data_IF_873487889948
#
_entry.id   IF_873487889948
#
_cell.length_a   1.000
_cell.length_b   1.000
_cell.length_c   1.000
_cell.angle_alpha   90.00
_cell.angle_beta   90.00
_cell.angle_gamma   90.00
#
_symmetry.space_group_name_H-M   'P 1'
#
loop_
_entity.id
_entity.type
_entity.pdbx_description
1 polymer ?
#
# COMPACT_ATOMS: atom_id res chain seq x y z
N UNK A 1 16.75 -2.81 42.73
CA UNK A 1 16.73 -4.03 41.45
C UNK A 1 15.93 -3.59 40.36
N UNK A 2 16.85 -3.56 40.02
CA UNK A 2 16.95 -3.16 38.10
C UNK A 2 16.43 -4.15 37.27
N UNK A 3 15.32 -4.34 37.15
CA UNK A 3 14.80 -5.24 35.71
C UNK A 3 15.09 -4.58 34.86
N UNK A 4 16.42 -4.67 34.19
CA UNK A 4 17.07 -4.86 32.38
C UNK A 4 15.92 -6.39 31.95
N UNK A 5 14.39 -5.41 31.28
CA UNK A 5 14.17 -5.77 30.69
C UNK A 5 14.47 -6.20 28.88
N UNK A 6 15.38 -7.05 28.73
CA UNK A 6 15.96 -7.30 27.60
C UNK A 6 15.14 -7.45 26.32
N UNK A 7 14.84 -6.57 25.48
CA UNK A 7 13.85 -6.58 24.04
C UNK A 7 14.28 -7.55 23.85
N UNK A 8 13.31 -8.84 23.70
CA UNK A 8 13.66 -10.33 23.39
C UNK A 8 12.94 -10.05 21.43
N UNK A 9 12.88 -8.77 21.12
CA UNK A 9 12.04 -9.31 19.30
C UNK A 9 13.15 -8.05 18.72
N UNK A 10 14.20 -8.29 18.39
CA UNK A 10 15.56 -7.68 17.45
C UNK A 10 15.00 -9.04 16.24
N UNK A 11 14.09 -8.81 15.33
CA UNK A 11 14.38 -9.78 14.10
C UNK A 11 15.28 -9.13 13.41
N UNK A 12 16.89 -10.08 13.31
CA UNK A 12 17.92 -9.86 11.99
C UNK A 12 17.07 -10.43 10.70
N UNK A 13 17.02 -9.63 10.06
CA UNK A 13 16.82 -10.10 8.45
C UNK A 13 18.43 -10.58 7.68
N UNK A 14 18.38 -12.06 7.13
CA UNK A 14 19.66 -12.54 6.26
C UNK A 14 19.06 -11.97 4.70
N UNK A 15 20.15 -11.16 3.96
CA UNK A 15 20.43 -11.40 2.60
C UNK A 15 21.88 -10.92 2.42
N UNK A 16 21.97 -11.94 1.33
CA UNK A 16 23.46 -12.21 0.67
C UNK A 16 24.68 -12.72 1.79
N UNK A 17 24.09 -13.32 2.38
CA UNK A 17 24.95 -13.62 3.49
C UNK A 17 25.41 -12.50 4.18
N UNK A 18 24.58 -11.47 4.57
CA UNK A 18 25.01 -10.24 5.19
C UNK A 18 23.66 -10.52 6.21
N UNK A 19 23.77 -9.77 7.55
CA UNK A 19 22.52 -9.94 8.76
C UNK A 19 22.33 -8.34 8.86
N UNK A 20 20.69 -8.18 8.46
CA UNK A 20 20.75 -6.71 8.74
C UNK A 20 19.13 -6.66 9.80
N UNK A 21 19.37 -5.34 10.35
CA UNK A 21 18.45 -5.02 11.65
C UNK A 21 17.36 -4.57 11.08
N UNK A 22 16.32 -4.68 12.12
CA UNK A 22 14.90 -4.06 11.47
C UNK A 22 15.17 -2.69 11.11
N UNK A 23 15.42 -1.91 11.86
CA UNK A 23 15.49 -0.18 11.61
C UNK A 23 16.09 0.13 10.41
N UNK A 24 16.96 -0.80 10.10
CA UNK A 24 17.21 -0.88 8.47
C UNK A 24 16.61 -1.47 7.30
N UNK A 25 15.45 -2.29 7.86
CA UNK A 25 14.25 -2.20 6.84
C UNK A 25 13.37 -1.32 6.89
N UNK A 26 12.90 -0.77 8.16
CA UNK A 26 12.32 0.44 8.12
C UNK A 26 12.27 1.71 7.29
N UNK A 27 13.77 1.71 7.45
CA UNK A 27 14.89 3.10 6.28
C UNK A 27 14.13 2.24 5.05
N UNK A 28 14.43 0.94 4.88
CA UNK A 28 14.27 1.00 3.31
C UNK A 28 12.84 1.04 2.75
N UNK A 29 11.48 0.52 3.63
CA UNK A 29 10.45 1.01 3.13
C UNK A 29 10.16 2.68 3.02
N UNK A 30 10.78 3.25 4.12
CA UNK A 30 10.72 4.78 3.93
C UNK A 30 11.06 5.30 2.83
N UNK A 31 12.20 4.99 2.50
CA UNK A 31 13.04 4.79 0.64
C UNK A 31 12.37 4.39 -0.34
N UNK A 32 11.55 3.42 -0.11
CA UNK A 32 10.97 2.78 -1.13
C UNK A 32 9.05 4.15 -1.55
N UNK A 33 9.13 4.09 -0.46
CA UNK A 33 7.78 5.13 -0.45
C UNK A 33 8.16 6.42 -0.81
N UNK A 34 9.50 6.99 -0.72
CA UNK A 34 10.18 8.36 -1.33
C UNK A 34 10.00 7.77 -2.66
N UNK A 35 11.00 7.47 -3.59
CA UNK A 35 11.18 6.74 -4.76
C UNK A 35 9.54 6.79 -5.13
N UNK A 36 8.58 6.12 -4.49
CA UNK A 36 7.15 5.71 -5.22
C UNK A 36 6.69 7.21 -5.39
N UNK A 37 6.88 7.81 -4.46
CA UNK A 37 6.35 9.42 -4.37
C UNK A 37 6.58 10.57 -6.04
N UNK A 38 8.13 9.52 -6.28
CA UNK A 38 8.90 10.65 -7.58
C UNK A 38 7.71 9.89 -8.55
N UNK A 39 7.06 9.13 -8.62
CA UNK A 39 6.19 8.40 -9.76
C UNK A 39 4.94 9.04 -9.41
N UNK A 40 4.02 9.01 -8.21
CA UNK A 40 2.78 8.42 -8.22
C UNK A 40 2.18 10.16 -6.80
N UNK A 41 3.32 10.91 -7.23
CA UNK A 41 2.90 12.24 -6.16
C UNK A 41 1.66 13.10 -6.42
N UNK A 42 1.71 13.33 -7.60
CA UNK A 42 0.39 14.34 -8.17
C UNK A 42 -0.96 13.63 -7.75
N UNK A 43 -0.83 12.63 -8.78
CA UNK A 43 -1.87 11.20 -8.13
C UNK A 43 -2.49 11.18 -6.49
N UNK A 44 -1.57 11.19 -5.64
CA UNK A 44 -1.31 11.27 -4.18
C UNK A 44 -2.08 11.96 -3.79
N UNK A 45 -1.70 13.67 -4.38
CA UNK A 45 -2.47 14.69 -3.24
C UNK A 45 -3.82 14.90 -3.83
N UNK A 46 -3.99 14.42 -5.47
CA UNK A 46 -5.08 14.40 -5.92
C UNK A 46 -6.18 13.48 -5.24
N UNK A 47 -5.83 12.04 -4.82
CA UNK A 47 -6.45 10.87 -4.04
C UNK A 47 -6.70 11.85 -2.46
N UNK A 48 -6.10 12.45 -2.11
CA UNK A 48 -6.50 13.70 -0.65
C UNK A 48 -7.02 14.51 -0.94
N UNK A 49 -7.73 14.89 -2.13
CA UNK A 49 -8.38 16.19 -2.15
C UNK A 49 -7.58 17.93 -1.84
N UNK A 50 -5.69 17.29 -2.30
CA UNK A 50 -5.10 18.56 -2.06
C UNK A 50 -4.79 19.19 -3.48
N UNK A 51 -5.43 18.92 -4.41
CA UNK A 51 -5.34 19.60 -5.93
C UNK A 51 -6.67 20.03 -6.24
N UNK A 52 -7.86 20.22 -5.14
CA UNK A 52 -8.92 20.73 -5.72
C UNK A 52 -8.95 22.05 -5.70
N UNK A 53 -9.53 22.01 -6.47
CA UNK A 53 -10.03 23.73 -7.26
C UNK A 53 -10.57 24.54 -5.78
N UNK A 54 -10.34 25.51 -5.45
CA UNK A 54 -10.77 26.68 -4.24
C UNK A 54 -12.40 26.34 -4.23
N UNK A 55 -13.15 26.41 -3.35
CA UNK A 55 -15.03 25.51 -3.11
C UNK A 55 -15.42 26.93 -3.41
N UNK A 56 -14.65 28.16 -3.06
CA UNK A 56 -15.40 29.77 -3.07
C UNK A 56 -15.39 30.13 -4.51
N UNK A 57 -14.73 29.30 -5.39
CA UNK A 57 -14.57 30.28 -6.78
C UNK A 57 -15.69 30.57 -7.67
N UNK A 58 -16.04 31.65 -7.87
CA UNK A 58 -17.15 32.26 -8.73
C UNK A 58 -17.16 31.61 -10.18
N UNK A 59 -16.45 31.00 -11.02
CA UNK A 59 -16.04 30.44 -11.84
C UNK A 59 -15.95 29.06 -11.77
N UNK A 60 -16.22 28.23 -10.96
CA UNK A 60 -16.10 26.62 -10.94
C UNK A 60 -17.11 25.82 -11.97
N UNK A 61 -16.75 25.07 -12.64
CA UNK A 61 -17.85 24.25 -13.59
C UNK A 61 -17.13 23.14 -12.82
N UNK A 62 -18.49 22.39 -12.51
CA UNK A 62 -18.98 21.42 -11.95
C UNK A 62 -18.73 20.61 -12.84
N UNK A 63 -17.47 20.12 -13.69
CA UNK A 63 -17.58 18.82 -14.60
C UNK A 63 -16.96 17.78 -13.70
N UNK A 64 -17.91 16.78 -13.44
CA UNK A 64 -17.49 15.17 -12.93
C UNK A 64 -16.91 14.29 -13.93
N UNK A 65 -15.69 14.24 -13.90
CA UNK A 65 -15.04 13.17 -14.79
C UNK A 65 -14.46 11.71 -13.80
N UNK A 66 -14.12 10.17 -14.34
CA UNK A 66 -13.32 9.66 -13.34
C UNK A 66 -11.69 9.69 -14.14
N UNK A 67 -10.87 10.12 -13.26
CA UNK A 67 -9.28 10.22 -13.34
C UNK A 67 -8.60 8.33 -12.84
N UNK A 68 -8.13 8.29 -13.43
CA UNK A 68 -7.08 6.82 -13.30
C UNK A 68 -6.11 7.55 -12.50
N UNK A 69 -6.23 7.49 -11.35
CA UNK A 69 -4.59 7.50 -10.27
C UNK A 69 -3.62 6.13 -10.76
N UNK A 70 -3.85 5.27 -9.60
CA UNK A 70 -2.64 4.07 -10.08
C UNK A 70 -3.62 2.79 -9.84
N UNK A 71 -2.76 1.78 -10.24
CA UNK A 71 -3.48 -0.01 -10.18
C UNK A 71 -2.26 -0.43 -9.31
N UNK A 72 -3.29 -1.23 -7.90
CA UNK A 72 -2.32 -2.00 -6.99
C UNK A 72 -2.35 -3.14 -8.02
N UNK A 73 -0.76 -3.61 -7.96
CA UNK A 73 -0.81 -4.92 -8.94
C UNK A 73 0.68 -5.14 -8.60
N UNK A 74 0.88 -6.61 -7.82
CA UNK A 74 1.91 -7.26 -7.83
C UNK A 74 2.56 -7.71 -8.71
N UNK A 75 3.20 -7.07 -9.37
CA UNK A 75 4.24 -8.03 -10.79
C UNK A 75 3.30 -8.67 -11.73
N UNK A 76 4.10 -9.17 -12.91
CA UNK A 76 3.19 -10.33 -13.47
C UNK A 76 3.04 -11.39 -13.76
N UNK A 77 2.98 -12.42 -12.13
CA UNK A 77 3.02 -13.22 -11.47
C UNK A 77 2.05 -13.27 -10.91
N UNK A 78 1.47 -12.08 -9.70
CA UNK A 78 0.27 -11.93 -8.71
C UNK A 78 -0.64 -11.95 -8.84
N UNK A 79 -1.56 -12.12 -10.02
CA UNK A 79 -2.48 -11.93 -10.49
C UNK A 79 -3.38 -12.61 -11.46
N UNK A 80 -2.73 -13.63 -11.21
CA UNK A 80 -3.95 -14.83 -12.01
C UNK A 80 -4.91 -14.83 -10.52
N UNK A 81 -5.46 -14.67 -9.61
CA UNK A 81 -6.65 -14.52 -8.97
C UNK A 81 -7.11 -12.77 -9.28
N UNK A 82 -8.79 -13.40 -8.85
CA UNK A 82 -9.36 -12.27 -9.32
C UNK A 82 -9.48 -11.52 -7.84
N UNK A 83 -10.37 -10.24 -8.25
CA UNK A 83 -10.19 -9.27 -6.16
C UNK A 83 -11.92 -9.86 -6.20
N UNK A 84 -12.08 -10.78 -4.60
CA UNK A 84 -12.97 -11.01 -4.42
C UNK A 84 -14.16 -10.04 -3.13
N UNK A 85 -12.57 -9.30 -2.44
CA UNK A 85 -13.46 -8.24 -1.40
C UNK A 85 -12.09 -7.25 -1.28
N UNK A 86 -12.54 -6.11 -1.09
CA UNK A 86 -11.57 -5.18 -0.63
C UNK A 86 -12.38 -4.13 0.67
N UNK A 87 -11.64 -3.37 1.65
CA UNK A 87 -11.78 -2.55 2.45
C UNK A 87 -10.65 -1.81 2.90
N UNK A 88 -11.60 -0.95 2.80
CA UNK A 88 -10.29 0.31 3.60
C UNK A 88 -10.12 0.71 4.81
N UNK A 89 -8.95 0.52 5.38
CA UNK A 89 -9.20 0.98 6.79
C UNK A 89 -9.54 1.94 7.63
N UNK A 90 -10.51 1.24 8.90
CA UNK A 90 -11.01 3.25 9.84
C UNK A 90 -9.96 3.90 10.23
N UNK A 91 -8.84 3.21 10.57
CA UNK A 91 -7.58 4.33 11.44
C UNK A 91 -7.20 5.21 10.49
N UNK A 92 -6.37 4.23 8.94
CA UNK A 92 -5.17 4.88 8.07
C UNK A 92 -6.22 5.07 6.83
N UNK A 93 -6.65 5.70 6.25
CA UNK A 93 -7.20 5.86 5.00
C UNK A 93 -6.08 5.61 3.47
N UNK A 94 -4.71 5.64 3.96
CA UNK A 94 -4.04 5.06 3.18
C UNK A 94 -3.85 3.24 2.81
N UNK A 95 -4.67 2.86 3.66
CA UNK A 95 -4.34 1.31 3.66
C UNK A 95 -5.50 0.45 3.03
N UNK A 96 -5.38 -0.35 2.24
CA UNK A 96 -6.80 -0.94 1.62
C UNK A 96 -6.37 -2.45 1.62
N UNK A 97 -6.95 -3.43 2.54
CA UNK A 97 -6.85 -4.81 2.75
C UNK A 97 -7.99 -5.34 1.18
N UNK A 98 -6.68 -6.01 0.70
CA UNK A 98 -7.69 -6.67 -1.01
C UNK A 98 -7.90 -8.51 -0.73
N UNK A 99 -8.97 -8.98 -0.81
CA UNK A 99 -8.64 -10.38 -0.96
C UNK A 99 -8.94 -10.82 -2.64
N UNK A 100 -8.14 -11.41 -2.90
CA UNK A 100 -7.79 -12.53 -4.04
C UNK A 100 -8.10 -13.54 -4.13
N UNK A 101 -9.23 -14.41 -4.96
CA UNK A 101 -9.51 -15.53 -4.99
C UNK A 101 -10.22 -16.28 -6.25
N UNK A 102 -10.97 -16.81 -6.19
CA UNK A 102 -12.16 -17.52 -7.45
C UNK A 102 -12.99 -17.58 -6.62
N UNK A 103 -14.23 -17.33 -7.94
CA UNK A 103 -15.48 -17.56 -7.70
C UNK A 103 -15.92 -18.73 -7.67
N UNK A 104 -15.83 -19.34 -8.28
CA UNK A 104 -15.78 -20.90 -9.16
C UNK A 104 -15.51 -21.79 -7.96
N UNK A 105 -16.85 -22.38 -7.35
CA UNK A 105 -16.58 -23.36 -6.37
C UNK A 105 -15.85 -24.92 -7.22
N UNK A 106 -16.04 -24.99 -7.96
CA UNK A 106 -15.10 -26.20 -8.87
C UNK A 106 -13.67 -26.29 -8.83
N UNK A 107 -13.58 -24.95 -8.34
CA UNK A 107 -11.73 -24.50 -8.65
C UNK A 107 -11.53 -24.35 -6.75
N UNK A 108 -10.80 -25.56 -6.70
CA UNK A 108 -9.82 -25.54 -5.20
C UNK A 108 -8.65 -23.88 -5.68
N UNK A 109 -8.27 -22.92 -4.70
CA UNK A 109 -7.65 -22.41 -4.87
C UNK A 109 -6.98 -21.71 -3.58
N UNK A 110 -5.65 -21.42 -3.30
CA UNK A 110 -5.17 -20.61 -2.20
C UNK A 110 -5.81 -19.45 -2.59
N UNK A 111 -6.32 -18.60 -1.47
CA UNK A 111 -6.83 -17.18 -1.51
C UNK A 111 -5.10 -16.33 -1.03
N UNK A 112 -5.73 -15.09 -1.35
CA UNK A 112 -4.35 -14.33 -0.92
C UNK A 112 -4.93 -12.58 -0.56
N UNK A 113 -4.37 -12.49 0.52
CA UNK A 113 -4.95 -11.18 1.11
C UNK A 113 -3.82 -10.45 1.16
N UNK A 114 -3.93 -9.06 0.18
CA UNK A 114 -2.68 -8.17 0.37
C UNK A 114 -3.15 -7.08 0.94
N UNK A 115 -2.15 -6.77 1.88
CA UNK A 115 -2.50 -5.31 2.37
C UNK A 115 -1.80 -4.05 1.52
N UNK A 116 -2.36 -2.89 0.80
CA UNK A 116 -1.85 -2.01 0.17
C UNK A 116 -1.94 -0.34 0.78
N UNK A 117 -0.71 -0.05 0.30
CA UNK A 117 -0.61 1.57 1.26
C UNK A 117 -0.53 2.24 -0.46
N UNK A 118 -1.19 3.47 -0.11
CA UNK A 118 -1.51 4.45 -1.45
C UNK A 118 0.07 5.19 -1.43
N UNK A 119 0.59 5.02 -0.40
CA UNK A 119 2.18 5.54 -0.59
C UNK A 119 3.26 4.93 -1.40
N UNK A 120 2.74 3.52 -1.33
CA UNK A 120 3.43 2.45 -2.15
C UNK A 120 2.16 1.64 -3.42
N UNK A 121 2.35 2.01 -4.44
CA UNK A 121 0.89 1.56 -4.87
C UNK A 121 1.28 0.23 -5.42
N UNK A 122 2.96 -0.09 -5.83
CA UNK A 122 3.45 -0.80 -6.81
C UNK A 122 3.84 -2.54 -5.91
N UNK A 123 4.13 -2.50 -4.48
CA UNK A 123 3.95 -4.02 -3.60
C UNK A 123 2.90 -3.38 -2.27
N UNK A 124 2.63 -4.62 -2.14
CA UNK A 124 1.96 -4.58 -0.80
C UNK A 124 2.44 -4.85 0.31
N UNK A 125 2.36 -3.70 1.73
CA UNK A 125 2.86 -3.90 2.92
C UNK A 125 3.06 -5.00 3.37
N UNK A 126 4.32 -4.97 4.22
CA UNK A 126 4.67 -7.42 4.50
C UNK A 126 3.62 -6.83 6.22
#
# INVERSE_FOLDING_TARGET
MEARQVDKYSRTFEYENQTFDTNFLDSLMLMERMVGKNEFGEKQLDFRGLLAEDPLSLNVQCCYSLTHLWTFCRGKAGCRRKVTSMCWSPMNDNILAVGYGKFKYSERCDGLVCVWNVKNPQEPER
#
